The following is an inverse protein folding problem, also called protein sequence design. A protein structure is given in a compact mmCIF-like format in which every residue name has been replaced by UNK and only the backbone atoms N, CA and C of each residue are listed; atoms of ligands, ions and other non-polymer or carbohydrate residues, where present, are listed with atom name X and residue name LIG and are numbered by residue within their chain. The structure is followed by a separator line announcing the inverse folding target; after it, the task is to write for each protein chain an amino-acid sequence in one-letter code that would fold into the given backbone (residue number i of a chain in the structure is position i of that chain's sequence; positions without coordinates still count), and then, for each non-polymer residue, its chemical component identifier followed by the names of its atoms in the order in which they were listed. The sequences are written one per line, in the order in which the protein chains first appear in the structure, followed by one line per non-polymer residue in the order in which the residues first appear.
data_IF_912254158585
#
_entry.id   IF_912254158585
#
_cell.length_a   1.000
_cell.length_b   1.000
_cell.length_c   1.000
_cell.angle_alpha   90.00
_cell.angle_beta   90.00
_cell.angle_gamma   90.00
#
_symmetry.space_group_name_H-M   'P 1'
#
loop_
_entity.id
_entity.type
_entity.pdbx_description
1 polymer ?
#
# COMPACT_ATOMS: atom_id res chain seq x y z
N UNK A 1 -8.82 9.40 -8.03
CA UNK A 1 -8.43 9.99 -6.75
C UNK A 1 -8.89 11.44 -5.95
N UNK A 2 -9.02 11.82 -5.25
CA UNK A 2 -10.24 12.94 -4.85
C UNK A 2 -9.12 14.06 -4.71
N UNK A 3 -8.30 13.91 -5.57
CA UNK A 3 -6.81 14.98 -5.49
C UNK A 3 -6.21 15.05 -6.96
N UNK A 4 -5.84 15.87 -7.41
CA UNK A 4 -4.92 16.47 -8.78
C UNK A 4 -3.39 16.43 -8.39
N UNK A 5 -2.16 15.93 -8.55
CA UNK A 5 -1.16 16.54 -8.16
C UNK A 5 -0.45 17.55 -8.59
N UNK A 6 -0.08 18.72 -7.97
CA UNK A 6 0.45 20.07 -8.51
C UNK A 6 1.71 20.12 -8.53
N UNK A 7 2.69 20.05 -9.95
CA UNK A 7 4.15 20.39 -9.70
C UNK A 7 4.36 21.80 -9.48
N UNK A 8 5.29 21.82 -8.84
CA UNK A 8 5.73 22.90 -8.56
C UNK A 8 7.56 23.33 -8.52
N UNK A 9 7.73 24.50 -8.76
CA UNK A 9 9.17 24.93 -8.93
C UNK A 9 9.81 24.77 -7.49
N UNK A 10 11.06 24.61 -7.25
CA UNK A 10 11.75 24.66 -6.22
C UNK A 10 11.76 26.58 -5.64
N UNK A 11 11.77 27.39 -6.37
CA UNK A 11 11.45 28.67 -5.70
C UNK A 11 10.14 28.41 -4.88
N UNK A 12 8.89 28.02 -5.37
CA UNK A 12 7.35 28.03 -4.65
C UNK A 12 7.62 27.10 -3.71
N UNK A 13 8.27 26.22 -3.89
CA UNK A 13 8.73 25.29 -2.40
C UNK A 13 9.11 25.77 -1.73
N UNK A 14 10.23 26.55 -2.26
CA UNK A 14 10.92 27.48 -0.79
C UNK A 14 10.43 28.19 -0.27
N UNK A 15 8.95 29.02 -1.15
CA UNK A 15 8.28 29.82 -1.01
C UNK A 15 7.24 29.67 0.19
N UNK A 16 6.55 27.91 0.01
CA UNK A 16 5.80 27.35 1.03
C UNK A 16 6.47 27.08 2.23
N UNK A 17 7.22 26.69 2.00
CA UNK A 17 8.55 26.17 3.40
C UNK A 17 9.01 27.42 4.20
N UNK A 18 9.38 28.50 3.91
CA UNK A 18 9.36 29.99 4.33
C UNK A 18 8.28 30.54 5.21
N UNK A 19 6.83 30.24 4.64
CA UNK A 19 5.85 30.39 5.07
C UNK A 19 5.64 29.85 6.35
N UNK A 20 5.53 28.52 6.33
CA UNK A 20 5.28 27.75 7.27
C UNK A 20 7.08 27.41 8.25
N UNK A 21 6.50 28.03 9.47
CA UNK A 21 8.19 27.71 10.46
C UNK A 21 8.18 26.10 10.96
N UNK A 22 8.69 25.38 10.14
CA UNK A 22 8.98 24.11 10.97
C UNK A 22 9.20 24.01 12.60
N UNK A 23 9.58 24.79 13.30
CA UNK A 23 9.92 24.68 14.80
C UNK A 23 8.38 24.64 15.08
N UNK A 24 7.31 25.32 15.03
CA UNK A 24 5.65 25.56 14.95
C UNK A 24 5.16 24.37 14.82
N UNK A 25 5.64 23.15 13.88
CA UNK A 25 5.01 22.46 13.19
C UNK A 25 5.35 20.71 14.11
N UNK A 26 4.81 19.83 14.41
CA UNK A 26 4.80 18.43 14.48
C UNK A 26 5.36 17.87 13.69
N UNK A 27 6.46 17.28 14.35
CA UNK A 27 7.56 16.40 13.16
C UNK A 27 8.21 15.03 13.59
N UNK A 28 7.75 13.78 12.66
CA UNK A 28 8.41 12.28 12.76
C UNK A 28 9.31 12.39 11.34
N UNK A 29 10.50 11.27 11.44
CA UNK A 29 10.59 10.72 10.39
C UNK A 29 10.28 9.24 10.50
N UNK A 30 9.95 8.30 8.83
CA UNK A 30 9.77 6.98 8.82
C UNK A 30 10.59 6.71 8.00
N UNK A 31 11.27 5.50 8.02
CA UNK A 31 11.86 4.37 7.19
C UNK A 31 10.46 3.71 6.47
N UNK A 32 10.43 4.32 4.67
CA UNK A 32 9.47 3.33 4.01
C UNK A 32 10.38 2.67 3.18
N UNK A 33 10.79 1.12 3.27
CA UNK A 33 11.37 0.47 2.32
C UNK A 33 13.26 1.20 2.08
N UNK A 34 13.69 1.87 3.36
CA UNK A 34 15.22 2.25 2.75
C UNK A 34 15.05 3.64 2.88
N UNK A 35 13.77 4.40 1.99
CA UNK A 35 13.60 5.76 2.20
C UNK A 35 12.95 6.90 3.38
N UNK A 36 14.03 7.50 4.03
CA UNK A 36 13.31 7.91 5.21
C UNK A 36 12.76 9.42 4.68
N UNK A 37 11.72 9.54 4.79
CA UNK A 37 10.39 10.61 4.74
C UNK A 37 10.11 10.82 5.85
N UNK A 38 10.37 12.58 5.95
CA UNK A 38 10.03 13.74 6.76
C UNK A 38 8.30 13.89 7.08
N UNK A 39 7.75 13.88 8.17
CA UNK A 39 6.48 14.10 7.98
C UNK A 39 6.58 15.72 8.57
N UNK A 40 6.17 16.87 8.68
CA UNK A 40 5.70 17.63 8.94
C UNK A 40 4.36 18.24 9.21
N UNK A 41 3.71 18.27 10.23
CA UNK A 41 2.25 18.93 10.34
C UNK A 41 1.76 19.36 11.80
N UNK A 42 0.42 20.49 11.23
CA UNK A 42 -0.31 20.92 12.82
C UNK A 42 -0.68 20.04 12.96
N UNK A 43 -1.09 19.07 12.46
CA UNK A 43 -1.95 18.36 13.15
C UNK A 43 -1.58 17.07 14.54
N UNK A 44 -1.85 16.77 15.79
CA UNK A 44 -0.93 15.78 17.10
C UNK A 44 -1.72 14.43 16.13
N UNK A 45 -2.65 14.33 16.04
CA UNK A 45 -3.11 12.82 15.73
C UNK A 45 -2.27 12.32 14.24
N UNK A 46 -2.00 13.15 13.61
CA UNK A 46 -1.66 13.09 12.31
C UNK A 46 0.11 12.40 12.65
N UNK A 47 0.66 13.06 13.98
CA UNK A 47 1.88 12.82 14.02
C UNK A 47 1.75 11.41 14.72
N UNK A 48 0.69 11.17 15.44
CA UNK A 48 0.39 9.62 16.21
C UNK A 48 0.44 8.75 15.54
N UNK A 49 -0.66 8.61 14.71
CA UNK A 49 -0.89 7.69 13.38
C UNK A 49 -0.07 7.49 12.64
N UNK A 50 1.10 8.25 12.20
CA UNK A 50 2.34 8.12 11.77
C UNK A 50 3.66 6.77 12.53
N UNK A 51 3.42 7.26 13.34
CA UNK A 51 4.60 6.97 14.55
C UNK A 51 3.86 5.26 14.42
N UNK A 52 2.55 5.28 14.64
CA UNK A 52 2.07 3.71 15.16
C UNK A 52 2.36 2.92 13.43
N UNK A 53 1.74 3.97 12.28
CA UNK A 53 1.66 2.67 10.97
C UNK A 53 3.05 3.01 10.19
N UNK A 54 4.12 3.58 10.72
CA UNK A 54 5.24 3.42 10.03
C UNK A 54 6.54 3.20 10.48
N UNK A 55 7.64 2.17 10.64
CA UNK A 55 8.57 2.31 11.52
C UNK A 55 9.59 3.41 11.26
N UNK A 56 9.80 3.84 12.29
CA UNK A 56 10.37 4.74 12.82
C UNK A 56 11.92 4.90 12.24
N UNK A 57 12.36 6.32 11.30
CA UNK A 57 13.65 6.34 11.73
C UNK A 57 14.42 7.06 12.72
N UNK A 58 15.84 7.38 12.61
CA UNK A 58 16.64 8.08 13.69
C UNK A 58 16.13 10.05 13.04
N UNK A 59 16.27 10.84 14.12
CA UNK A 59 16.33 12.01 13.73
C UNK A 59 17.81 12.84 13.45
N UNK A 60 18.85 11.45 13.61
CA UNK A 60 19.83 12.29 13.28
C UNK A 60 20.20 11.81 11.47
N UNK A 61 19.25 11.17 11.20
CA UNK A 61 19.19 10.41 9.74
C UNK A 61 19.03 11.67 8.89
N UNK A 62 19.23 11.98 7.90
CA UNK A 62 18.98 13.46 6.82
C UNK A 62 17.67 12.27 6.46
N UNK A 63 16.83 13.05 6.24
CA UNK A 63 15.35 12.80 5.10
C UNK A 63 16.01 13.00 3.53
N UNK A 64 15.34 11.78 2.22
CA UNK A 64 15.21 12.09 1.27
C UNK A 64 14.06 12.78 0.97
N UNK A 65 12.87 12.74 2.12
CA UNK A 65 11.69 13.20 1.30
C UNK A 65 11.22 14.08 2.21
N UNK A 66 10.13 14.96 2.06
CA UNK A 66 9.69 15.60 3.32
C UNK A 66 7.96 16.00 2.94
N UNK A 67 7.58 15.52 3.66
CA UNK A 67 5.76 15.94 3.56
C UNK A 67 5.43 16.77 4.42
N UNK A 68 4.65 17.95 3.92
CA UNK A 68 3.66 18.84 5.08
C UNK A 68 2.38 18.70 4.83
N UNK A 69 2.43 18.23 5.87
CA UNK A 69 0.34 18.53 5.57
C UNK A 69 -0.23 19.66 7.07
N UNK A 70 -0.56 20.45 6.24
CA UNK A 70 -0.57 21.94 7.04
C UNK A 70 -2.91 21.96 6.49
N UNK A 71 -3.21 21.95 7.48
CA UNK A 71 -4.45 23.15 7.58
C UNK A 71 -4.24 24.69 7.04
N UNK A 72 -4.68 25.02 6.55
CA UNK A 72 -4.58 26.41 5.80
C UNK A 72 -5.57 27.17 5.60
N UNK A 73 -6.16 28.36 6.40
CA UNK A 73 -6.97 29.02 5.93
C UNK A 73 -7.35 30.12 5.05
N UNK A 74 -6.13 30.24 4.24
CA UNK A 74 -5.93 31.13 3.16
C UNK A 74 -5.64 30.28 2.21
N UNK A 75 -5.47 28.85 1.93
CA UNK A 75 -6.09 27.86 0.83
C UNK A 75 -7.14 26.96 1.24
N UNK A 76 -8.44 27.45 0.88
CA UNK A 76 -9.67 27.14 1.93
C UNK A 76 -9.50 25.44 0.84
N UNK A 77 -9.33 25.24 0.13
CA UNK A 77 -9.23 23.92 -0.80
C UNK A 77 -8.25 22.59 -0.59
N UNK A 78 -8.62 21.11 -0.66
CA UNK A 78 -7.47 20.62 -0.38
C UNK A 78 -6.85 20.52 -1.52
N UNK A 79 -5.58 20.22 -1.58
CA UNK A 79 -4.64 20.76 -2.77
C UNK A 79 -3.23 19.88 -2.18
N UNK A 80 -2.40 19.11 -3.77
CA UNK A 80 -1.51 18.67 -3.33
C UNK A 80 -0.74 19.20 -3.96
N UNK A 81 0.99 19.62 -3.96
CA UNK A 81 1.56 20.40 -4.78
C UNK A 81 2.52 18.93 -4.07
N UNK A 82 3.80 19.03 -5.25
CA UNK A 82 4.78 18.51 -5.38
C UNK A 82 6.03 19.61 -6.22
N UNK A 83 7.03 18.79 -5.22
CA UNK A 83 8.31 19.37 -5.71
C UNK A 83 9.27 18.17 -6.31
N UNK A 84 9.67 18.04 -7.12
CA UNK A 84 10.29 16.67 -7.84
C UNK A 84 11.42 16.83 -7.47
N UNK A 85 12.59 17.72 -7.66
CA UNK A 85 14.11 17.81 -7.58
C UNK A 85 14.53 17.87 -5.66
N UNK A 86 13.81 17.97 -5.32
CA UNK A 86 14.21 17.40 -3.45
C UNK A 86 12.72 16.94 -3.04
N UNK A 87 11.83 16.36 -3.60
CA UNK A 87 11.02 15.07 -3.31
C UNK A 87 10.25 15.79 -2.24
N UNK A 88 9.46 16.58 -1.98
CA UNK A 88 9.17 17.72 -1.40
C UNK A 88 7.50 17.80 -1.37
N UNK A 89 6.85 17.53 -0.93
CA UNK A 89 4.76 17.45 -1.02
C UNK A 89 4.51 18.11 0.41
N UNK A 90 3.52 19.34 -0.34
CA UNK A 90 2.71 19.94 0.27
C UNK A 90 1.14 19.71 -0.04
N UNK A 91 0.45 18.57 1.43
CA UNK A 91 -0.77 18.98 1.55
C UNK A 91 -1.71 19.44 2.32
N UNK A 92 -2.60 20.00 1.89
CA UNK A 92 -3.00 21.49 2.61
C UNK A 92 -4.55 20.87 2.69
N UNK A 93 -5.16 20.89 3.73
CA UNK A 93 -6.45 21.02 4.38
C UNK A 93 -7.06 19.53 4.01
N UNK A 94 -6.59 18.63 4.45
CA UNK A 94 -6.59 17.35 4.25
C UNK A 94 -6.58 16.51 5.83
N UNK A 95 -8.25 16.34 6.26
CA UNK A 95 -8.44 15.70 7.80
C UNK A 95 -8.08 14.19 7.95
N UNK A 96 -7.67 13.38 6.64
CA UNK A 96 -8.30 11.96 6.97
C UNK A 96 -6.41 12.00 6.16
N UNK A 97 -5.88 10.86 7.62
CA UNK A 97 -4.73 10.28 7.92
C UNK A 97 -4.13 9.35 6.65
N UNK A 98 -5.23 8.86 6.18
CA UNK A 98 -5.22 7.74 5.07
C UNK A 98 -4.43 8.39 3.39
N UNK A 99 -5.03 9.98 3.23
CA UNK A 99 -4.18 10.42 2.39
C UNK A 99 -2.73 10.96 2.76
N UNK A 100 -2.07 11.48 4.10
CA UNK A 100 -1.41 11.42 4.36
C UNK A 100 -0.19 10.48 4.15
N UNK A 101 -0.45 9.45 4.67
CA UNK A 101 -0.06 8.12 4.55
C UNK A 101 0.29 7.50 2.52
N UNK A 102 -0.55 7.29 2.05
CA UNK A 102 -0.86 7.20 0.60
C UNK A 102 0.19 8.72 -0.14
N UNK A 103 0.16 9.72 0.46
CA UNK A 103 1.30 10.32 -0.28
C UNK A 103 2.78 10.21 0.31
N UNK A 104 3.09 9.70 1.62
CA UNK A 104 3.95 9.35 1.85
C UNK A 104 4.90 7.80 1.17
N UNK A 105 4.02 7.00 0.91
CA UNK A 105 4.07 6.02 0.14
C UNK A 105 4.58 6.10 -0.84
N UNK A 106 3.71 7.41 -1.68
CA UNK A 106 3.74 7.79 -2.98
C UNK A 106 5.49 8.55 -3.56
N UNK A 107 5.47 9.38 -2.51
CA UNK A 107 7.29 10.06 -2.77
C UNK A 107 8.02 8.71 -2.30
N UNK A 108 7.89 8.00 -1.59
CA UNK A 108 8.85 6.41 -1.49
C UNK A 108 9.00 6.12 -2.53
N UNK A 109 7.62 5.65 -3.31
CA UNK A 109 7.48 5.35 -4.51
C UNK A 109 8.28 5.60 -5.95
N UNK A 110 8.00 6.86 -6.28
CA UNK A 110 8.84 8.09 -6.79
C UNK A 110 9.92 8.02 -6.90
N UNK A 111 10.55 7.74 -5.44
CA UNK A 111 12.57 8.03 -5.44
C UNK A 111 13.04 6.20 -5.87
N UNK A 112 12.03 5.50 -5.29
CA UNK A 112 12.43 4.15 -5.88
C UNK A 112 12.34 3.68 -6.92
N UNK A 113 11.40 3.59 -8.03
CA UNK A 113 11.20 3.74 -9.25
C UNK A 113 12.20 4.53 -10.13
N UNK A 114 12.68 5.56 -9.43
CA UNK A 114 13.56 6.15 -10.51
C UNK A 114 14.62 6.04 -9.87
N UNK A 115 14.95 5.71 -8.67
CA UNK A 115 16.65 5.57 -8.45
C UNK A 115 17.22 3.71 -8.15
N UNK A 116 16.45 3.14 -7.23
CA UNK A 116 16.74 2.08 -6.84
C UNK A 116 16.20 0.83 -7.48
N UNK A 117 15.58 0.64 -9.12
CA UNK A 117 14.87 -0.05 -9.63
C UNK A 117 13.73 -1.30 -8.92
N UNK A 118 12.80 -0.83 -7.60
CA UNK A 118 11.92 -0.70 -6.83
C UNK A 118 10.75 -0.04 -6.99
N UNK A 119 9.83 -1.14 -7.26
CA UNK A 119 8.49 -0.72 -7.72
C UNK A 119 7.75 -0.94 -6.53
N UNK A 120 6.55 0.00 -6.17
CA UNK A 120 5.46 -0.04 -5.13
C UNK A 120 4.33 -1.05 -6.32
N UNK A 121 3.62 -1.54 -5.01
CA UNK A 121 2.17 -2.22 -6.03
C UNK A 121 0.84 -2.10 -4.40
N UNK A 122 -0.08 -1.39 -5.20
CA UNK A 122 -1.30 -1.35 -4.71
C UNK A 122 -1.71 -2.68 -4.72
N UNK A 123 -1.34 -3.61 -2.86
CA UNK A 123 -2.00 -4.90 -3.03
C UNK A 123 -1.46 -5.49 -1.91
N UNK A 124 -2.19 -6.42 -1.50
CA UNK A 124 -1.55 -7.44 -0.20
C UNK A 124 -0.75 -8.16 -0.39
N UNK A 125 0.44 -8.37 0.69
CA UNK A 125 1.46 -9.67 0.01
C UNK A 125 1.48 -10.32 1.62
N UNK A 126 1.63 -11.45 1.19
CA UNK A 126 1.65 -12.58 2.66
C UNK A 126 2.41 -13.71 2.09
N UNK A 127 3.55 -13.87 3.03
CA UNK A 127 4.06 -15.44 3.42
C UNK A 127 3.20 -16.40 3.84
N UNK A 128 3.24 -17.79 2.86
CA UNK A 128 2.74 -18.54 3.50
C UNK A 128 3.64 -19.67 3.30
N UNK A 129 4.41 -20.27 4.13
CA UNK A 129 5.49 -21.13 4.20
C UNK A 129 6.53 -20.65 3.25
N UNK A 130 7.52 -19.80 3.47
CA UNK A 130 8.12 -19.26 2.74
C UNK A 130 7.94 -18.88 1.51
N UNK A 131 6.97 -19.25 0.96
CA UNK A 131 6.27 -18.86 -0.62
C UNK A 131 5.69 -17.35 -0.14
N UNK A 132 5.82 -16.27 -1.37
CA UNK A 132 5.28 -15.03 -1.50
C UNK A 132 4.07 -15.24 -2.36
N UNK A 133 3.13 -15.05 -1.44
CA UNK A 133 1.66 -14.87 -2.02
C UNK A 133 1.00 -13.00 -2.30
N UNK A 134 0.70 -12.63 -3.21
CA UNK A 134 0.33 -11.37 -3.82
C UNK A 134 -1.09 -10.98 -4.21
N UNK A 135 -1.79 -10.37 -3.24
CA UNK A 135 -3.41 -10.10 -3.61
C UNK A 135 -3.69 -8.93 -4.20
N UNK A 136 -3.82 -8.85 -5.67
CA UNK A 136 -3.93 -7.10 -6.50
C UNK A 136 -5.72 -7.28 -7.13
N UNK A 137 -6.34 -6.14 -6.38
CA UNK A 137 -7.87 -6.00 -6.50
C UNK A 137 -8.42 -4.75 -6.79
N UNK A 138 -9.29 -4.22 -7.40
CA UNK A 138 -10.34 -3.37 -7.28
C UNK A 138 -10.61 -3.25 -5.74
N UNK A 139 -11.31 -1.95 -5.33
CA UNK A 139 -11.52 -1.33 -3.99
C UNK A 139 -13.14 -2.72 -4.02
N UNK A 140 -13.35 -3.29 -2.91
CA UNK A 140 -14.61 -3.49 -2.48
C UNK A 140 -14.56 -5.42 -3.01
N UNK A 141 -13.77 -5.56 -4.19
CA UNK A 141 -13.34 -7.59 -4.41
C UNK A 141 -12.95 -8.08 -3.35
N UNK A 142 -12.89 -8.14 -1.86
CA UNK A 142 -12.43 -8.79 -1.30
C UNK A 142 -11.09 -8.82 -0.87
N UNK A 143 -9.83 -8.04 -1.50
CA UNK A 143 -8.77 -7.86 -1.09
C UNK A 143 -8.72 -8.16 0.38
N UNK A 144 -8.64 -7.53 1.29
CA UNK A 144 -7.88 -7.57 2.47
C UNK A 144 -8.78 -9.02 3.50
N UNK A 145 -10.03 -9.59 2.94
CA UNK A 145 -10.81 -10.49 3.32
C UNK A 145 -10.17 -11.73 3.13
N UNK A 146 -9.72 -11.87 1.89
CA UNK A 146 -8.71 -13.17 1.42
C UNK A 146 -7.44 -12.96 1.99
N UNK A 147 -6.86 -12.09 1.81
CA UNK A 147 -5.11 -11.63 2.59
C UNK A 147 -5.36 -12.07 4.34
N UNK A 148 -6.15 -11.73 5.08
CA UNK A 148 -6.40 -12.28 6.16
C UNK A 148 -6.96 -13.38 6.21
N UNK A 149 -7.86 -14.40 5.41
CA UNK A 149 -8.13 -15.32 5.29
C UNK A 149 -7.00 -16.53 4.99
N UNK A 150 -5.90 -15.88 4.52
CA UNK A 150 -4.58 -16.51 4.34
C UNK A 150 -4.05 -16.72 5.56
N UNK A 151 -3.95 -15.43 6.35
CA UNK A 151 -3.50 -15.60 7.54
C UNK A 151 -3.55 -16.51 8.52
N UNK A 152 -4.63 -17.18 8.20
CA UNK A 152 -5.05 -18.59 8.95
C UNK A 152 -4.34 -19.88 8.76
N UNK A 153 -3.55 -19.58 7.47
CA UNK A 153 -2.81 -20.70 7.35
C UNK A 153 -1.79 -20.86 8.25
N UNK A 154 -1.18 -21.96 8.62
CA UNK A 154 0.27 -22.31 9.36
C UNK A 154 1.02 -21.67 8.77
N UNK A 155 2.52 -21.43 9.56
CA UNK A 155 3.48 -20.66 9.00
C UNK A 155 3.28 -19.45 8.07
N UNK A 156 2.05 -18.74 8.05
CA UNK A 156 1.57 -17.78 7.33
C UNK A 156 2.26 -16.62 8.11
N UNK A 157 2.55 -14.94 7.64
CA UNK A 157 3.11 -13.98 8.08
C UNK A 157 2.90 -12.88 7.00
N UNK A 158 1.99 -11.85 7.46
CA UNK A 158 1.57 -10.03 6.69
C UNK A 158 3.24 -9.83 6.20
N UNK A 159 3.13 -9.37 5.10
CA UNK A 159 4.16 -8.57 4.92
C UNK A 159 3.60 -7.31 4.61
N UNK A 160 2.46 -7.30 3.86
CA UNK A 160 1.59 -5.69 3.63
C UNK A 160 0.15 -6.37 3.29
N UNK A 161 -0.62 -5.48 4.13
CA UNK A 161 -1.78 -5.22 3.60
C UNK A 161 -2.42 -4.43 2.04
N UNK A 162 -2.00 -3.34 2.20
CA UNK A 162 -2.37 -2.18 1.06
C UNK A 162 -1.41 -1.89 0.15
N UNK A 163 0.39 -1.68 0.73
CA UNK A 163 1.31 -1.47 -0.49
C UNK A 163 2.22 -2.43 0.26
N UNK A 164 3.38 -2.51 -0.74
CA UNK A 164 4.34 -3.58 -0.50
C UNK A 164 5.11 -2.90 -2.02
N UNK A 165 6.25 -3.11 -1.96
CA UNK A 165 7.13 -3.21 -3.06
C UNK A 165 7.71 -4.03 -3.59
N UNK A 166 8.26 -4.25 -4.61
CA UNK A 166 9.20 -5.06 -5.35
C UNK A 166 10.17 -4.74 -6.02
N UNK A 167 11.12 -5.89 -5.85
CA UNK A 167 12.66 -5.93 -6.78
C UNK A 167 13.01 -6.47 -7.09
N UNK A 168 13.64 -6.72 -8.32
CA UNK A 168 14.22 -7.66 -9.03
C UNK A 168 15.51 -8.22 -8.60
N UNK A 169 16.10 -9.17 -8.60
CA UNK A 169 17.39 -9.79 -8.43
C UNK A 169 17.80 -11.30 -9.17
N UNK A 170 18.70 -11.63 -8.91
CA UNK A 170 18.78 -12.88 -9.64
C UNK A 170 18.22 -14.13 -9.11
N UNK A 171 16.61 -14.55 -9.67
CA UNK A 171 16.28 -15.13 -9.00
C UNK A 171 14.69 -15.35 -8.72
N UNK A 172 13.90 -15.12 -8.34
CA UNK A 172 12.64 -14.97 -7.92
C UNK A 172 12.36 -13.16 -7.54
N UNK A 173 11.58 -12.24 -7.88
CA UNK A 173 11.17 -11.25 -7.01
C UNK A 173 10.59 -11.41 -6.05
N UNK A 174 11.75 -10.05 -5.23
CA UNK A 174 11.23 -9.56 -4.19
C UNK A 174 10.56 -9.15 -3.41
N UNK A 175 9.58 -9.25 -2.21
CA UNK A 175 8.68 -8.36 -1.88
C UNK A 175 8.94 -7.89 -0.78
N UNK A 176 8.82 -6.38 -0.12
CA UNK A 176 8.73 -6.04 1.35
C UNK A 176 7.65 -5.27 1.43
N UNK A 177 7.79 -5.10 3.14
CA UNK A 177 6.51 -4.41 3.26
C UNK A 177 6.67 -2.95 3.29
N UNK A 178 5.48 -2.14 3.58
CA UNK A 178 6.03 -0.86 3.91
C UNK A 178 5.47 -0.25 5.14
N UNK A 179 4.51 -0.78 5.47
CA UNK A 179 3.66 -0.28 6.88
C UNK A 179 3.79 -1.55 8.14
N UNK A 180 3.29 -1.12 9.11
CA UNK A 180 3.19 -1.60 10.32
C UNK A 180 1.75 -2.25 10.40
N UNK A 181 0.79 -1.62 10.31
CA UNK A 181 -0.42 -1.41 10.59
C UNK A 181 -1.32 -2.24 9.21
N UNK A 182 -2.34 -2.64 9.48
CA UNK A 182 -3.32 -2.91 8.31
C UNK A 182 -4.97 -1.86 8.56
N UNK A 183 -5.71 -1.93 7.12
CA UNK A 183 -7.04 -1.07 7.32
C UNK A 183 -7.57 -2.83 7.15
N UNK A 184 -8.54 -2.15 8.20
CA UNK A 184 -9.87 -3.93 8.50
C UNK A 184 -11.31 -3.01 8.31
N UNK A 185 -12.21 -3.63 7.76
CA UNK A 185 -13.34 -3.41 7.79
C UNK A 185 -14.09 -3.86 8.69
N UNK A 186 -14.97 -3.42 9.86
CA UNK A 186 -15.87 -3.95 10.97
C UNK A 186 -16.16 -5.38 10.57
N UNK A 187 -16.85 -6.19 9.26
CA UNK A 187 -16.97 -7.16 9.23
C UNK A 187 -16.22 -8.72 9.17
N UNK A 188 -14.60 -7.99 9.06
CA UNK A 188 -13.82 -9.30 9.08
C UNK A 188 -13.75 -10.02 9.92
N UNK A 189 -14.66 -9.88 11.54
CA UNK A 189 -14.75 -10.56 12.40
C UNK A 189 -15.92 -11.89 12.15
N UNK A 190 -16.91 -11.24 11.19
CA UNK A 190 -18.33 -11.86 10.84
C UNK A 190 -17.98 -13.06 9.71
N UNK A 191 -17.04 -12.59 8.75
CA UNK A 191 -16.64 -13.57 7.62
C UNK A 191 -15.05 -14.80 8.56
N UNK A 192 -14.44 -13.89 9.17
CA UNK A 192 -13.66 -15.04 10.07
C UNK A 192 -13.24 -14.80 11.34
N UNK A 193 -13.81 -15.36 12.07
CA UNK A 193 -14.55 -15.69 13.67
C UNK A 193 -13.27 -15.25 14.16
N UNK A 194 -11.83 -15.89 14.50
CA UNK A 194 -11.11 -15.43 14.80
C UNK A 194 -10.38 -14.19 15.02
N UNK A 195 -10.51 -13.11 13.69
CA UNK A 195 -10.19 -11.96 14.47
C UNK A 195 -11.74 -11.12 14.97
N UNK A 196 -12.81 -11.76 15.31
CA UNK A 196 -13.81 -10.96 16.31
C UNK A 196 -13.33 -10.17 17.39
N UNK A 197 -11.75 -10.84 18.11
CA UNK A 197 -11.51 -9.87 19.56
C UNK A 197 -10.77 -8.30 19.03
N UNK A 198 -10.11 -8.72 17.57
CA UNK A 198 -9.37 -7.58 16.81
C UNK A 198 -10.63 -6.42 17.06
N UNK A 199 -11.58 -6.72 16.16
CA UNK A 199 -12.59 -6.20 15.62
C UNK A 199 -13.31 -4.73 17.09
N UNK A 200 -12.97 -5.69 18.02
CA UNK A 200 -13.63 -5.42 19.05
C UNK A 200 -12.87 -4.48 20.12
N UNK A 201 -11.14 -4.17 19.72
CA UNK A 201 -10.71 -3.54 19.87
C UNK A 201 -10.17 -2.38 19.72
N UNK A 202 -9.99 -2.38 18.10
CA UNK A 202 -10.07 -1.45 17.01
C UNK A 202 -10.93 -0.24 17.09
N UNK A 203 -10.89 0.89 16.95
CA UNK A 203 -11.83 2.48 16.67
C UNK A 203 -11.72 2.41 15.35
N UNK A 204 -13.01 2.43 14.64
CA UNK A 204 -13.22 2.73 13.18
C UNK A 204 -13.42 4.27 13.36
N UNK A 205 -13.39 4.35 12.18
CA UNK A 205 -13.22 5.67 11.45
C UNK A 205 -14.75 6.00 10.84
N UNK A 206 -15.32 7.46 10.25
CA UNK A 206 -16.36 7.51 9.79
C UNK A 206 -16.86 6.87 8.36
N UNK A 207 -15.79 5.97 7.74
CA UNK A 207 -16.19 5.39 6.88
C UNK A 207 -16.16 3.82 6.94
N UNK A 208 -16.34 3.23 8.43
CA UNK A 208 -15.76 2.24 8.83
C UNK A 208 -14.81 1.45 8.72
N UNK A 209 -14.07 1.68 8.60
CA UNK A 209 -12.38 1.48 8.52
C UNK A 209 -11.59 1.70 9.97
N UNK A 210 -11.14 0.18 10.03
CA UNK A 210 -10.24 0.62 11.62
C UNK A 210 -8.87 0.33 11.51
N UNK A 211 -8.04 0.85 11.95
CA UNK A 211 -6.60 0.73 11.70
C UNK A 211 -6.01 -0.64 13.04
N UNK A 212 -5.41 -1.65 12.36
CA UNK A 212 -5.53 -2.98 13.10
C UNK A 212 -4.04 -3.27 13.03
N UNK A 213 -3.64 -3.94 14.23
CA UNK A 213 -2.26 -4.71 14.22
C UNK A 213 -2.28 -6.20 14.54
N UNK A 214 -2.13 -6.69 13.07
CA UNK A 214 -2.40 -7.84 13.26
C UNK A 214 -1.68 -9.18 14.17
N UNK A 215 -0.67 -8.65 14.86
CA UNK A 215 0.49 -9.17 15.83
C UNK A 215 -0.14 -9.12 17.44
N UNK A 216 -1.46 -8.29 17.56
CA UNK A 216 -2.30 -8.31 18.62
C UNK A 216 -3.36 -9.55 18.91
N UNK A 217 -3.48 -10.61 17.48
CA UNK A 217 -4.37 -11.55 17.95
C UNK A 217 -3.34 -12.95 17.26
N UNK A 218 -1.89 -12.57 16.17
CA UNK A 218 -1.52 -13.56 15.65
C UNK A 218 -0.45 -14.07 15.96
N UNK A 219 0.08 -12.69 17.14
CA UNK A 219 1.39 -12.76 17.31
C UNK A 219 2.33 -12.09 16.60
N UNK A 220 3.67 -12.15 17.40
CA UNK A 220 5.17 -11.05 16.69
C UNK A 220 5.14 -12.56 15.23
N UNK A 221 5.47 -13.44 15.06
CA UNK A 221 5.81 -14.23 13.96
C UNK A 221 4.56 -14.23 13.10
N UNK A 222 3.45 -13.11 13.42
CA UNK A 222 3.04 -13.00 11.63
C UNK A 222 2.46 -12.32 10.82
N UNK A 223 4.16 -11.39 10.98
CA UNK A 223 4.65 -10.14 10.39
C UNK A 223 5.78 -10.62 9.71
N UNK A 224 5.98 -10.42 8.60
CA UNK A 224 7.66 -10.55 7.68
C UNK A 224 8.21 -9.36 7.31
N UNK A 225 8.96 -9.00 6.89
CA UNK A 225 9.74 -7.54 6.64
C UNK A 225 9.79 -7.93 5.04
N UNK A 226 9.84 -9.34 4.91
CA UNK A 226 9.39 -9.60 3.24
C UNK A 226 9.71 -11.17 2.78
N UNK A 227 9.30 -11.58 1.62
CA UNK A 227 9.76 -12.94 1.15
C UNK A 227 9.84 -12.83 -0.26
N UNK A 228 10.17 -14.26 -1.32
CA UNK A 228 10.37 -14.38 -2.21
C UNK A 228 8.90 -14.54 -3.24
N UNK A 229 8.51 -13.86 -4.13
CA UNK A 229 7.22 -13.88 -4.61
C UNK A 229 7.07 -14.99 -5.50
N UNK A 230 5.85 -15.97 -5.39
CA UNK A 230 5.83 -16.88 -6.45
C UNK A 230 4.22 -16.23 -7.01
N UNK A 231 3.94 -15.95 -6.52
CA UNK A 231 2.23 -16.21 -6.88
C UNK A 231 1.08 -14.68 -6.61
N UNK A 232 0.91 -13.94 -8.24
CA UNK A 232 0.17 -12.95 -8.15
C UNK A 232 -1.27 -13.55 -8.35
N UNK A 233 -2.08 -13.17 -7.61
CA UNK A 233 -3.65 -13.03 -7.31
C UNK A 233 -4.12 -11.98 -8.12
N UNK A 234 -4.96 -12.42 -8.80
CA UNK A 234 -5.63 -10.85 -9.24
C UNK A 234 -7.28 -11.14 -9.41
N UNK A 235 -7.82 -10.51 -8.40
CA UNK A 235 -9.04 -10.74 -7.85
C UNK A 235 -10.14 -9.57 -8.61
N UNK A 236 -11.17 -10.63 -9.22
CA UNK A 236 -12.21 -9.80 -10.16
C UNK A 236 -13.73 -9.80 -9.09
N UNK A 237 -14.46 -9.37 -9.52
CA UNK A 237 -15.91 -9.82 -9.25
C UNK A 237 -16.59 -9.43 -10.51
N UNK A 238 -16.58 -10.91 -11.45
CA UNK A 238 -17.74 -10.62 -12.59
C UNK A 238 -18.90 -11.69 -12.42
N UNK A 239 -20.10 -11.48 -12.61
CA UNK A 239 -21.17 -12.34 -12.27
C UNK A 239 -21.32 -12.85 -13.53
N UNK A 240 -20.82 -12.48 -15.06
CA UNK A 240 -20.84 -13.19 -16.59
C UNK A 240 -19.88 -14.39 -16.45
N UNK A 241 -18.74 -14.36 -15.62
CA UNK A 241 -17.05 -15.54 -15.62
C UNK A 241 -18.02 -16.39 -14.56
N UNK A 242 -17.94 -17.74 -14.97
CA UNK A 242 -18.15 -18.96 -14.45
C UNK A 242 -17.26 -19.54 -12.96
N UNK A 243 -15.93 -19.35 -14.49
CA UNK A 243 -15.35 -20.08 -14.22
C UNK A 243 -14.36 -19.51 -12.50
N UNK A 244 -14.35 -19.93 -11.75
CA UNK A 244 -13.92 -19.27 -10.34
C UNK A 244 -11.95 -19.13 -10.04
N UNK A 245 -11.36 -19.58 -10.72
CA UNK A 245 -9.77 -19.76 -10.90
C UNK A 245 -9.51 -19.73 -12.46
N UNK A 246 -9.06 -19.09 -12.82
CA UNK A 246 -7.85 -19.02 -14.11
C UNK A 246 -6.40 -18.67 -14.08
N UNK A 247 -5.53 -19.67 -14.99
CA UNK A 247 -4.50 -19.18 -14.74
C UNK A 247 -4.28 -18.54 -16.05
N UNK A 248 -3.14 -17.08 -15.66
CA UNK A 248 -3.71 -16.35 -16.72
C UNK A 248 -2.18 -16.25 -16.99
N UNK A 249 -1.57 -15.29 -18.75
CA UNK A 249 -0.59 -15.10 -19.03
C UNK A 249 -0.31 -13.36 -18.43
N UNK A 250 0.75 -13.12 -18.21
CA UNK A 250 1.25 -11.82 -18.55
C UNK A 250 0.81 -10.61 -19.12
N UNK A 251 0.37 -11.10 -20.27
CA UNK A 251 -0.77 -10.03 -21.08
C UNK A 251 -1.93 -9.78 -21.18
N UNK A 252 -2.79 -10.79 -20.33
CA UNK A 252 -3.81 -10.74 -19.57
C UNK A 252 -4.15 -10.21 -18.62
N UNK A 253 -3.16 -10.09 -18.07
CA UNK A 253 -2.85 -9.43 -16.41
C UNK A 253 -2.57 -8.67 -16.26
N UNK A 254 -1.59 -8.04 -17.28
CA UNK A 254 -1.56 -6.55 -17.67
C UNK A 254 -2.67 -5.54 -18.35
N UNK A 255 -3.07 -6.14 -19.33
CA UNK A 255 -4.33 -5.75 -19.46
C UNK A 255 -5.21 -5.54 -18.46
N UNK A 256 -5.83 -6.21 -17.35
CA UNK A 256 -6.69 -6.40 -16.89
C UNK A 256 -6.32 -5.13 -15.61
N UNK A 257 -5.06 -5.08 -15.24
CA UNK A 257 -4.77 -4.27 -14.33
C UNK A 257 -4.72 -2.49 -15.25
N UNK A 258 -4.38 -2.79 -16.57
CA UNK A 258 -4.50 -1.47 -17.31
C UNK A 258 -5.71 -1.28 -17.06
N UNK A 259 -7.15 -1.79 -17.51
CA UNK A 259 -8.54 -1.43 -17.57
C UNK A 259 -8.72 -1.43 -16.42
N UNK A 260 -8.53 -1.31 -15.08
CA UNK A 260 -8.65 -1.32 -13.79
C UNK A 260 -7.71 -0.16 -13.10
N UNK A 261 -7.22 0.46 -13.82
CA UNK A 261 -6.30 1.15 -13.23
C UNK A 261 -5.53 1.08 -12.12
N UNK A 262 -5.25 -0.28 -11.69
CA UNK A 262 -3.96 -0.56 -10.67
C UNK A 262 -2.63 -0.78 -11.28
N UNK A 263 -2.11 0.15 -12.77
CA UNK A 263 -0.62 0.00 -12.62
C UNK A 263 -0.22 1.57 -11.76
N UNK A 264 -1.18 2.49 -11.99
CA UNK A 264 -0.99 3.52 -11.55
C UNK A 264 -1.72 4.04 -10.53
N UNK A 265 -2.19 3.47 -9.36
CA UNK A 265 -3.14 4.00 -8.20
C UNK A 265 -1.85 5.11 -7.30
N UNK A 266 -2.37 6.14 -6.88
CA UNK A 266 -1.17 6.29 -6.01
C UNK A 266 -0.03 7.31 -6.44
N UNK A 267 0.14 6.85 -7.61
CA UNK A 267 1.11 7.72 -8.06
C UNK A 267 1.54 9.04 -7.95
N UNK A 268 2.21 9.72 -7.32
CA UNK A 268 2.36 11.26 -7.36
C UNK A 268 2.82 12.02 -8.79
N UNK A 269 3.17 11.80 -9.65
CA UNK A 269 3.85 12.07 -10.70
C UNK A 269 3.25 10.66 -11.90
N UNK A 270 2.47 11.44 -12.59
CA UNK A 270 1.78 11.00 -13.95
C UNK A 270 1.73 11.36 -15.08
N UNK A 271 2.83 10.47 -15.71
CA UNK A 271 3.44 10.97 -17.30
C UNK A 271 3.69 9.89 -17.98
N UNK A 272 4.06 10.23 -19.48
CA UNK A 272 3.78 8.81 -20.34
C UNK A 272 5.27 8.12 -19.92
N UNK A 273 6.72 8.62 -20.26
CA UNK A 273 7.88 7.65 -18.95
C UNK A 273 7.07 6.89 -18.11
N UNK A 274 6.23 8.11 -16.82
CA UNK A 274 6.45 6.64 -15.73
C UNK A 274 5.14 6.02 -16.15
N UNK A 275 4.21 5.78 -16.79
CA UNK A 275 3.28 4.99 -17.08
C UNK A 275 3.77 3.70 -17.78
N UNK A 276 4.87 4.14 -19.04
CA UNK A 276 5.55 2.85 -19.61
C UNK A 276 6.50 1.91 -18.45
N UNK A 277 7.09 2.92 -17.68
CA UNK A 277 7.80 2.31 -17.06
C UNK A 277 6.74 1.07 -15.51
N UNK A 278 5.92 1.58 -15.63
CA UNK A 278 5.05 1.10 -14.78
C UNK A 278 4.60 -0.63 -15.58
N UNK A 279 4.07 0.00 -16.58
CA UNK A 279 3.56 -1.07 -17.35
C UNK A 279 4.74 -1.74 -17.49
N UNK A 280 6.01 -1.89 -18.10
CA UNK A 280 7.26 -2.86 -18.29
C UNK A 280 7.32 -3.36 -16.84
N UNK A 281 7.74 -2.80 -15.84
CA UNK A 281 7.61 -3.49 -14.61
C UNK A 281 6.41 -4.52 -14.32
N UNK A 282 5.27 -4.16 -14.32
CA UNK A 282 3.84 -5.20 -13.75
C UNK A 282 4.05 -6.59 -15.04
N UNK A 283 4.58 -6.33 -16.60
CA UNK A 283 4.65 -7.22 -17.59
C UNK A 283 6.08 -8.44 -17.05
N UNK A 284 7.33 -7.36 -16.67
CA UNK A 284 8.14 -8.24 -15.99
C UNK A 284 8.22 -9.33 -14.85
N UNK A 285 6.94 -8.60 -13.87
CA UNK A 285 6.61 -9.51 -12.61
C UNK A 285 5.69 -10.78 -13.05
N UNK A 286 5.11 -10.32 -14.15
CA UNK A 286 4.32 -11.46 -14.42
C UNK A 286 4.54 -12.47 -15.39
N UNK A 287 5.52 -12.33 -16.06
CA UNK A 287 6.59 -13.18 -16.78
C UNK A 287 7.49 -14.06 -15.53
N UNK A 288 7.68 -13.73 -14.59
CA UNK A 288 8.24 -14.45 -13.29
C UNK A 288 7.93 -14.76 -12.01
N UNK A 289 6.32 -15.06 -12.31
CA UNK A 289 5.57 -14.87 -11.55
C UNK A 289 4.14 -15.61 -12.28
N UNK A 290 4.00 -16.89 -11.02
CA UNK A 290 2.75 -18.01 -11.67
C UNK A 290 1.55 -16.72 -11.28
N UNK A 291 0.69 -16.27 -12.73
CA UNK A 291 -0.61 -15.43 -12.24
C UNK A 291 -2.00 -15.94 -12.54
N UNK A 292 -2.26 -15.93 -11.11
CA UNK A 292 -4.02 -16.48 -11.55
C UNK A 292 -5.05 -14.69 -11.62
N UNK A 293 -6.05 -14.95 -12.13
CA UNK A 293 -7.21 -14.45 -12.11
C UNK A 293 -8.43 -15.29 -11.11
N UNK A 294 -8.86 -14.51 -10.04
CA UNK A 294 -9.99 -15.57 -8.84
C UNK A 294 -11.16 -14.53 -9.41
N UNK A 295 -12.07 -15.34 -9.25
CA UNK A 295 -13.53 -14.58 -9.13
C UNK A 295 -13.80 -14.58 -7.94
N UNK A 296 -14.53 -13.26 -7.04
CA UNK A 296 -14.89 -13.57 -6.00
C UNK A 296 -16.92 -13.43 -5.99
N UNK A 297 -17.08 -13.85 -6.75
CA UNK A 297 -18.39 -13.79 -6.70
C UNK A 297 -19.32 -14.99 -6.09
N UNK A 298 -18.66 -15.59 -5.31
CA UNK A 298 -19.02 -16.42 -3.98
C UNK A 298 -18.66 -16.37 -3.21
N UNK A 299 -19.02 -16.97 -1.69
CA UNK A 299 -18.96 -16.95 -0.54
C UNK A 299 -17.08 -16.00 -0.30
N UNK A 300 -17.07 -15.91 0.37
CA UNK A 300 -15.62 -15.48 1.15
C UNK A 300 -14.92 -16.68 1.33
N UNK A 301 -15.60 -17.82 1.74
CA UNK A 301 -15.35 -18.79 2.53
C UNK A 301 -14.64 -20.03 0.84
N UNK A 302 -15.56 -19.96 -0.01
CA UNK A 302 -15.29 -20.97 -1.25
C UNK A 302 -14.31 -20.05 -2.12
N UNK A 303 -13.79 -18.54 -2.03
CA UNK A 303 -12.83 -17.94 -2.71
C UNK A 303 -11.73 -18.25 -2.15
N UNK A 304 -11.37 -18.23 -0.77
CA UNK A 304 -10.63 -18.71 -0.01
C UNK A 304 -9.54 -20.38 0.17
N UNK A 305 -11.10 -21.25 -0.34
CA UNK A 305 -10.66 -22.29 -0.15
C UNK A 305 -10.00 -22.62 -1.81
N UNK A 306 -10.45 -21.64 -2.85
CA UNK A 306 -9.57 -21.84 -4.14
C UNK A 306 -8.48 -21.06 -4.21
N UNK A 307 -8.35 -20.08 -3.43
CA UNK A 307 -6.97 -19.46 -3.37
C UNK A 307 -5.67 -20.27 -2.59
N UNK A 308 -6.40 -20.98 -1.56
CA UNK A 308 -5.05 -21.39 -0.83
C UNK A 308 -4.89 -22.95 -1.79
N UNK A 309 -5.67 -23.62 -2.47
CA UNK A 309 -5.32 -24.87 -3.34
C UNK A 309 -4.57 -24.40 -4.29
N UNK A 310 -4.62 -22.72 -4.60
CA UNK A 310 -3.26 -22.20 -5.90
C UNK A 310 -1.86 -22.29 -5.04
N UNK A 311 -2.22 -21.96 -3.83
CA UNK A 311 -0.82 -21.89 -3.23
C UNK A 311 -0.57 -23.04 -2.09
N UNK A 312 -1.28 -24.15 -2.67
CA UNK A 312 -0.98 -25.16 -1.57
C UNK A 312 -1.15 -25.87 -0.60
N UNK A 313 -2.11 -24.53 0.23
CA UNK A 313 -1.86 -24.87 1.58
C UNK A 313 -3.82 -25.19 2.17
N UNK A 314 -3.66 -25.79 3.41
CA UNK A 314 -4.96 -26.69 3.63
C UNK A 314 -5.89 -25.39 4.43
#
# INVERSE_FOLDING_TARGET
MPYETELISENECKSFRDRYDEEGLFSAKADINGIIVQLFTSDRDHIDMWRDNFYAASDRVRAHARLYCITDKEEPESKLYFEPATCTAFLFNFDYYGWVKSIALGIAGYILEGTHDTYSVHGAAIDVDNVGVTLIAPSKTGKTTQSWGLLRADNSSLISDDWYFVTFGNGRPKVTGSEKNCYIDADIGDVWEEYKPLVKNVKFDNKGRGIANVRWVTGESSVSQGCSLRYVILLQRNTFEKEVVQKIDSHRALEYLMSADLCNPHQIVRDPFRSTLRANFFKKLFEQCEVYMVNTTGTPQETQAAIRKIVGVE
#
